data_IF_441191557570
#
_entry.id   IF_441191557570
#
_cell.length_a   1.000
_cell.length_b   1.000
_cell.length_c   1.000
_cell.angle_alpha   90.00
_cell.angle_beta   90.00
_cell.angle_gamma   90.00
#
_symmetry.space_group_name_H-M   'P 1'
#
loop_
_entity.id
_entity.type
_entity.pdbx_description
1 polymer ?
#
# COMPACT_ATOMS: atom_id res chain seq x y z
N UNK A 1 -0.08 -25.62 -4.47
CA UNK A 1 -0.12 -24.19 -4.16
C UNK A 1 -0.47 -23.50 -5.06
N UNK A 2 -1.76 -23.20 -5.82
CA UNK A 2 -2.29 -22.64 -6.81
C UNK A 2 -3.66 -21.89 -6.68
N UNK A 3 -3.91 -21.31 -5.33
CA UNK A 3 -5.61 -20.82 -5.08
C UNK A 3 -4.91 -19.34 -4.70
N UNK A 4 -4.13 -18.75 -4.36
CA UNK A 4 -3.13 -17.11 -4.29
C UNK A 4 -3.61 -16.34 -5.01
N UNK A 5 -3.75 -16.26 -6.01
CA UNK A 5 -3.71 -15.24 -7.43
C UNK A 5 -4.60 -14.16 -7.59
N UNK A 6 -5.94 -14.63 -6.91
CA UNK A 6 -7.07 -13.85 -6.67
C UNK A 6 -8.29 -13.51 -5.36
N UNK A 7 -7.27 -13.18 -4.73
CA UNK A 7 -7.81 -12.29 -3.83
C UNK A 7 -8.38 -10.80 -3.54
N UNK A 8 -9.79 -10.34 -4.06
CA UNK A 8 -10.41 -9.26 -4.20
C UNK A 8 -10.80 -8.50 -2.68
N UNK A 9 -10.89 -7.44 -3.05
CA UNK A 9 -11.56 -6.47 -1.50
C UNK A 9 -12.34 -5.73 -2.20
N UNK A 10 -13.57 -5.76 -1.27
CA UNK A 10 -14.41 -4.47 -1.82
C UNK A 10 -15.26 -4.08 -0.44
N UNK A 11 -15.65 -2.86 -0.47
CA UNK A 11 -16.10 -2.38 1.11
C UNK A 11 -17.66 -3.12 1.31
N UNK A 12 -17.73 -3.84 3.14
CA UNK A 12 -18.81 -4.73 3.00
C UNK A 12 -20.21 -3.67 2.55
N UNK A 13 -21.34 -4.42 2.24
CA UNK A 13 -22.51 -4.32 2.10
C UNK A 13 -24.03 -5.07 2.55
N UNK A 14 -25.34 -4.51 3.25
CA UNK A 14 -25.94 -5.13 3.95
C UNK A 14 -25.95 -6.68 3.94
N UNK A 15 -25.92 -7.11 2.41
CA UNK A 15 -26.06 -8.11 1.85
C UNK A 15 -25.32 -9.09 2.38
N UNK A 16 -24.00 -8.59 3.12
CA UNK A 16 -22.89 -9.77 4.19
C UNK A 16 -22.88 -9.70 5.30
N UNK A 17 -24.41 -9.22 5.98
CA UNK A 17 -24.66 -9.35 7.71
C UNK A 17 -24.30 -10.55 7.73
N UNK A 18 -25.26 -11.26 7.20
CA UNK A 18 -25.37 -13.10 7.39
C UNK A 18 -24.38 -14.11 7.52
N UNK A 19 -23.63 -13.83 6.45
CA UNK A 19 -22.10 -14.19 6.42
C UNK A 19 -21.25 -14.13 7.69
N UNK A 20 -21.62 -13.00 7.76
CA UNK A 20 -20.34 -12.32 9.37
C UNK A 20 -21.16 -12.92 10.24
N UNK A 21 -22.68 -12.68 10.54
CA UNK A 21 -23.03 -13.35 11.65
C UNK A 21 -22.51 -14.82 11.51
N UNK A 22 -22.83 -15.23 10.98
CA UNK A 22 -22.33 -17.04 10.97
C UNK A 22 -21.80 -17.33 11.19
N UNK A 23 -20.42 -16.14 10.93
CA UNK A 23 -18.48 -16.72 11.27
C UNK A 23 -18.67 -16.04 12.65
N UNK A 24 -19.64 -15.26 13.10
CA UNK A 24 -19.24 -14.85 14.41
C UNK A 24 -19.62 -15.83 15.36
N UNK A 25 -20.87 -16.40 15.23
CA UNK A 25 -21.22 -17.72 15.97
C UNK A 25 -20.58 -19.08 15.79
N UNK A 26 -19.57 -19.14 14.84
CA UNK A 26 -18.93 -20.68 14.68
C UNK A 26 -18.17 -20.43 15.99
N UNK A 27 -18.35 -22.00 16.73
CA UNK A 27 -17.99 -22.12 18.11
C UNK A 27 -16.71 -21.96 18.06
N UNK A 28 -15.67 -21.97 17.16
CA UNK A 28 -14.11 -21.83 17.48
C UNK A 28 -14.28 -20.24 17.39
N UNK A 29 -14.99 -19.38 16.93
CA UNK A 29 -14.57 -17.84 16.22
C UNK A 29 -15.16 -17.14 17.57
N UNK A 30 -16.30 -18.07 18.27
CA UNK A 30 -17.30 -17.91 19.60
C UNK A 30 -16.35 -17.60 20.51
N UNK A 31 -15.28 -18.81 20.60
CA UNK A 31 -14.47 -19.10 22.10
C UNK A 31 -13.52 -18.08 22.24
N UNK A 32 -13.03 -16.53 21.16
CA UNK A 32 -12.27 -15.81 21.05
C UNK A 32 -12.90 -14.40 21.25
N UNK A 33 -14.23 -14.46 21.38
CA UNK A 33 -14.94 -13.20 21.46
C UNK A 33 -15.02 -12.73 23.01
N UNK A 34 -14.91 -11.82 23.71
CA UNK A 34 -15.37 -11.59 25.07
C UNK A 34 -16.30 -11.55 25.58
N UNK A 35 -17.78 -11.69 24.90
CA UNK A 35 -18.93 -12.30 25.33
C UNK A 35 -18.85 -13.29 24.18
N UNK A 36 -19.23 -14.49 25.00
CA UNK A 36 -19.44 -15.83 24.02
C UNK A 36 -20.95 -15.98 23.66
N UNK A 37 -21.80 -15.08 23.38
CA UNK A 37 -23.46 -15.60 23.21
C UNK A 37 -23.75 -15.64 22.25
N UNK A 38 -24.40 -16.54 21.50
CA UNK A 38 -25.18 -16.62 20.52
C UNK A 38 -25.64 -15.14 20.35
N UNK A 39 -24.81 -14.38 18.90
CA UNK A 39 -25.38 -13.51 18.12
C UNK A 39 -26.75 -13.57 17.37
N UNK A 40 -27.76 -12.98 18.25
CA UNK A 40 -29.06 -13.08 17.60
C UNK A 40 -28.78 -12.51 16.07
N UNK A 41 -29.96 -12.50 15.32
CA UNK A 41 -30.14 -11.99 13.82
C UNK A 41 -30.50 -10.41 13.37
N UNK A 42 -31.07 -10.13 15.05
CA UNK A 42 -32.01 -8.59 14.85
C UNK A 42 -31.24 -7.77 15.78
N UNK A 43 -30.40 -8.38 16.68
CA UNK A 43 -29.37 -7.59 17.43
C UNK A 43 -28.22 -6.95 16.03
N UNK A 44 -28.02 -8.27 15.17
CA UNK A 44 -26.76 -8.09 14.15
C UNK A 44 -27.08 -6.97 13.29
N UNK A 45 -28.23 -7.45 12.91
CA UNK A 45 -28.41 -6.46 11.49
C UNK A 45 -28.77 -5.21 11.77
N UNK A 46 -29.31 -4.55 13.52
CA UNK A 46 -29.02 -3.48 13.77
C UNK A 46 -27.58 -3.16 13.74
N UNK A 47 -26.69 -3.63 14.69
CA UNK A 47 -25.25 -3.15 14.77
C UNK A 47 -24.70 -2.96 13.37
N UNK A 48 -24.71 -4.14 12.77
CA UNK A 48 -24.17 -3.83 10.93
C UNK A 48 -24.69 -2.72 10.51
N UNK A 49 -26.02 -2.53 10.35
CA UNK A 49 -26.51 -1.27 9.42
C UNK A 49 -25.95 -0.01 10.73
N UNK A 50 -25.91 0.14 11.88
CA UNK A 50 -25.15 1.18 12.33
C UNK A 50 -23.64 0.74 12.03
N UNK A 51 -22.82 0.05 11.41
CA UNK A 51 -21.43 0.26 11.15
C UNK A 51 -21.29 0.70 10.09
N UNK A 52 -22.33 0.40 9.26
CA UNK A 52 -22.52 0.55 7.55
C UNK A 52 -22.96 2.35 7.23
N UNK A 53 -23.34 2.76 8.17
CA UNK A 53 -23.58 4.17 8.74
C UNK A 53 -22.67 5.67 9.12
N UNK A 54 -21.56 4.36 9.63
CA UNK A 54 -20.70 5.42 10.64
C UNK A 54 -19.54 5.80 9.83
N UNK A 55 -19.32 7.17 9.78
CA UNK A 55 -18.33 7.36 8.56
C UNK A 55 -16.81 6.73 9.15
N UNK A 56 -17.16 6.60 10.71
CA UNK A 56 -15.39 6.39 11.37
C UNK A 56 -15.18 4.53 11.69
N UNK A 57 -16.20 4.20 10.82
CA UNK A 57 -16.18 3.00 10.54
C UNK A 57 -15.51 2.28 9.35
N UNK A 58 -14.63 1.38 9.11
CA UNK A 58 -14.36 1.14 7.65
C UNK A 58 -14.29 -0.92 7.75
N UNK A 59 -15.42 -1.41 6.84
CA UNK A 59 -15.20 -2.96 6.94
C UNK A 59 -15.18 -2.93 5.34
N UNK A 60 -13.87 -3.84 5.04
CA UNK A 60 -13.43 -4.73 4.16
C UNK A 60 -14.27 -5.85 4.06
N UNK A 61 -14.54 -6.81 2.99
CA UNK A 61 -15.22 -8.20 2.42
C UNK A 61 -13.86 -8.48 1.72
N UNK A 62 -13.30 -9.73 1.86
CA UNK A 62 -12.45 -10.72 1.39
C UNK A 62 -13.20 -11.52 0.49
N UNK A 63 -12.75 -11.43 -1.40
CA UNK A 63 -13.09 -12.26 -1.98
C UNK A 63 -12.60 -13.58 -2.68
N UNK A 64 -12.90 -14.30 -2.98
CA UNK A 64 -12.02 -15.34 -3.61
C UNK A 64 -13.24 -16.20 -4.61
N UNK A 65 -12.91 -15.85 -5.89
CA UNK A 65 -13.92 -16.29 -7.39
C UNK A 65 -15.21 -16.16 -6.82
N UNK A 66 -15.31 -14.84 -6.51
CA UNK A 66 -17.01 -14.31 -6.01
C UNK A 66 -17.23 -14.43 -4.63
N UNK A 67 -17.09 -15.58 -3.84
CA UNK A 67 -17.39 -15.92 -2.97
C UNK A 67 -16.82 -15.34 -1.53
N UNK A 68 -17.34 -14.63 -0.57
CA UNK A 68 -17.37 -13.73 0.69
C UNK A 68 -16.37 -15.07 1.72
N UNK A 69 -14.70 -14.30 1.93
CA UNK A 69 -14.16 -15.31 2.69
C UNK A 69 -13.70 -15.15 4.03
N UNK A 70 -13.64 -13.61 4.63
CA UNK A 70 -13.90 -13.07 5.73
C UNK A 70 -14.13 -11.44 5.44
N UNK A 71 -14.15 -10.92 7.00
CA UNK A 71 -14.24 -9.80 7.04
C UNK A 71 -12.65 -9.02 7.70
N UNK A 72 -12.87 -7.57 7.61
CA UNK A 72 -11.67 -6.69 8.52
C UNK A 72 -12.61 -5.41 8.62
N UNK A 73 -12.55 -5.22 10.06
CA UNK A 73 -12.97 -3.92 10.35
C UNK A 73 -12.19 -3.16 10.93
N UNK A 74 -11.74 -2.26 10.96
CA UNK A 74 -11.75 -0.80 11.32
C UNK A 74 -12.11 0.33 11.63
N UNK A 75 -12.16 0.52 13.47
CA UNK A 75 -13.60 1.59 14.18
C UNK A 75 -12.26 2.34 14.71
N UNK A 76 -12.92 3.64 14.63
CA UNK A 76 -11.60 4.68 14.99
C UNK A 76 -12.02 4.95 17.01
N UNK A 77 -11.34 4.87 17.32
CA UNK A 77 -11.17 5.28 18.69
C UNK A 77 -11.61 6.39 19.32
N UNK A 78 -12.80 6.90 19.95
CA UNK A 78 -13.48 8.17 20.44
C UNK A 78 -12.40 8.78 21.14
N UNK A 79 -10.94 8.30 22.03
CA UNK A 79 -10.31 8.99 23.07
C UNK A 79 -8.95 9.10 22.17
N UNK A 80 -8.67 8.17 21.00
CA UNK A 80 -7.10 8.49 20.47
C UNK A 80 -7.18 8.44 19.20
N UNK A 81 -6.22 9.02 18.40
CA UNK A 81 -6.35 8.96 17.16
C UNK A 81 -5.22 7.60 16.60
N UNK A 82 -6.63 6.70 16.48
CA UNK A 82 -6.42 5.70 16.40
C UNK A 82 -7.34 4.87 16.03
N UNK A 83 -7.65 3.27 15.14
CA UNK A 83 -8.39 2.27 14.90
C UNK A 83 -8.46 1.21 15.91
N UNK A 84 -9.50 0.42 16.26
CA UNK A 84 -9.56 -0.65 16.79
C UNK A 84 -9.65 -1.77 15.23
N UNK A 85 -8.60 -2.86 15.40
CA UNK A 85 -8.74 -3.69 14.26
C UNK A 85 -9.27 -4.76 14.53
N UNK A 86 -10.61 -5.51 14.09
CA UNK A 86 -11.12 -6.80 13.66
C UNK A 86 -11.02 -7.78 13.04
N UNK A 87 -10.82 -8.88 12.93
CA UNK A 87 -10.58 -9.39 11.75
C UNK A 87 -11.81 -11.13 12.10
N UNK A 88 -12.22 -10.93 11.37
CA UNK A 88 -13.30 -12.63 11.36
C UNK A 88 -13.13 -13.34 9.62
N UNK A 89 -12.73 -14.41 9.74
CA UNK A 89 -12.97 -15.46 8.51
C UNK A 89 -14.00 -16.74 8.21
N UNK A 90 -14.44 -16.72 7.50
CA UNK A 90 -15.28 -18.06 6.65
C UNK A 90 -14.75 -18.71 7.52
N UNK A 91 -15.29 -19.93 8.39
CA UNK A 91 -14.47 -21.43 8.95
C UNK A 91 -13.82 -22.15 8.09
N UNK A 92 -14.58 -22.10 6.68
CA UNK A 92 -14.13 -23.49 5.57
C UNK A 92 -12.66 -22.08 4.94
N UNK A 93 -12.50 -21.30 4.99
CA UNK A 93 -11.20 -20.68 4.87
C UNK A 93 -10.14 -20.24 5.86
N UNK A 94 -10.38 -21.21 6.83
CA UNK A 94 -9.22 -20.87 8.15
C UNK A 94 -8.39 -22.07 7.36
N UNK A 95 -6.61 -21.68 8.50
CA UNK A 95 -5.78 -22.34 8.10
C UNK A 95 -4.75 -22.14 7.00
N UNK A 96 -5.16 -21.95 5.78
CA UNK A 96 -4.42 -21.63 4.75
C UNK A 96 -3.90 -20.10 4.48
N UNK A 97 -3.40 -19.10 5.80
CA UNK A 97 -3.11 -18.20 5.75
C UNK A 97 -3.73 -16.71 5.35
N UNK A 98 -4.74 -16.80 5.16
CA UNK A 98 -5.74 -15.84 4.90
C UNK A 98 -5.45 -14.69 5.49
N UNK A 99 -5.26 -14.74 6.99
CA UNK A 99 -5.74 -14.09 8.09
C UNK A 99 -4.87 -12.81 7.55
N UNK A 100 -3.44 -12.82 7.29
CA UNK A 100 -2.64 -11.98 7.45
C UNK A 100 -2.78 -11.41 6.22
N UNK A 101 -2.83 -12.32 4.53
CA UNK A 101 -3.53 -11.41 3.33
C UNK A 101 -4.27 -10.03 3.64
N UNK A 102 -5.74 -10.68 4.49
CA UNK A 102 -6.64 -9.77 4.90
C UNK A 102 -5.94 -8.51 5.51
N UNK A 103 -5.24 -9.10 6.95
CA UNK A 103 -4.88 -7.67 7.65
C UNK A 103 -4.03 -6.72 6.74
N UNK A 104 -3.34 -7.62 5.65
CA UNK A 104 -2.23 -6.65 4.74
C UNK A 104 -2.71 -5.62 3.88
N UNK A 105 -3.38 -6.38 2.92
CA UNK A 105 -4.25 -5.85 2.15
C UNK A 105 -5.22 -5.26 2.09
N UNK A 106 -5.91 -5.11 3.01
CA UNK A 106 -6.56 -4.06 3.13
C UNK A 106 -6.49 -2.76 4.33
N UNK A 107 -4.51 -2.61 4.17
CA UNK A 107 -3.75 -1.73 4.60
C UNK A 107 -3.83 -0.28 3.74
N UNK A 108 -3.83 -0.48 2.47
CA UNK A 108 -3.18 0.81 0.96
C UNK A 108 -5.37 1.12 1.31
N UNK A 109 -5.69 1.11 1.15
CA UNK A 109 -7.64 1.11 0.22
C UNK A 109 -7.72 1.90 2.19
N UNK A 110 -7.47 1.39 3.31
CA UNK A 110 -7.64 1.91 4.71
C UNK A 110 -6.51 3.41 4.49
N UNK A 111 -5.82 3.40 4.30
CA UNK A 111 -4.54 4.33 4.33
C UNK A 111 -5.31 5.27 3.55
N UNK A 112 -5.47 4.83 2.19
CA UNK A 112 -6.58 5.71 0.67
C UNK A 112 -7.78 6.73 1.55
N UNK A 113 -8.57 5.93 1.99
CA UNK A 113 -9.82 6.75 2.74
C UNK A 113 -9.07 7.68 3.40
N UNK A 114 -8.21 7.18 4.76
CA UNK A 114 -7.52 8.41 5.43
C UNK A 114 -6.84 9.49 5.50
N UNK A 115 -6.82 9.75 3.58
CA UNK A 115 -5.67 10.63 2.95
C UNK A 115 -4.00 10.82 3.43
N UNK A 116 -4.11 9.22 4.15
CA UNK A 116 -2.70 8.98 4.88
C UNK A 116 -2.23 9.28 5.80
N UNK A 117 -3.01 9.66 6.39
CA UNK A 117 -2.77 10.48 7.85
C UNK A 117 -2.34 9.21 8.90
N UNK A 118 -1.48 9.81 9.89
CA UNK A 118 -0.87 8.91 10.73
C UNK A 118 -2.11 8.76 11.76
N UNK A 119 -2.84 7.48 11.72
CA UNK A 119 -2.96 6.75 12.86
C UNK A 119 -2.48 5.21 13.47
N UNK A 120 -3.03 5.10 14.86
CA UNK A 120 -2.68 3.73 15.40
C UNK A 120 -3.76 2.97 14.89
N UNK A 121 -2.75 1.97 14.49
CA UNK A 121 -4.49 0.67 14.74
C UNK A 121 -4.03 -0.19 16.06
N UNK A 122 -4.89 -0.34 16.51
CA UNK A 122 -5.18 -1.40 17.66
C UNK A 122 -5.86 -2.85 17.66
N UNK A 123 -5.02 -4.02 18.59
CA UNK A 123 -6.02 -4.99 18.36
C UNK A 123 -6.07 -5.91 19.63
N UNK A 124 -7.12 -5.68 20.23
CA UNK A 124 -7.27 -6.60 21.66
C UNK A 124 -7.54 -7.99 21.45
N UNK A 125 -7.01 -8.61 21.82
CA UNK A 125 -7.12 -10.57 21.47
C UNK A 125 -6.47 -11.49 22.56
N UNK A 126 -7.43 -12.32 22.86
CA UNK A 126 -7.22 -13.03 24.26
C UNK A 126 -5.89 -13.76 24.12
N UNK A 127 -5.10 -13.78 24.64
CA UNK A 127 -3.95 -14.80 24.96
C UNK A 127 -4.09 -15.86 24.62
N UNK A 128 -4.83 -16.49 24.43
CA UNK A 128 -5.36 -18.14 24.18
C UNK A 128 -5.85 -18.32 22.50
N UNK A 129 -5.61 -17.02 21.99
CA UNK A 129 -6.11 -16.49 20.30
C UNK A 129 -4.61 -16.67 19.83
N UNK A 130 -3.67 -17.65 19.57
CA UNK A 130 -2.70 -18.30 18.89
C UNK A 130 -2.15 -17.68 17.58
N UNK A 131 -3.72 -18.45 17.00
CA UNK A 131 -3.40 -18.55 15.53
C UNK A 131 -3.34 -16.24 14.74
N UNK A 132 -4.58 -16.04 15.74
CA UNK A 132 -4.65 -14.14 15.23
C UNK A 132 -3.33 -13.52 16.03
N UNK A 133 -2.88 -13.97 17.02
CA UNK A 133 -1.72 -13.51 17.26
C UNK A 133 -0.88 -13.79 16.23
N UNK A 134 -0.30 -14.56 15.67
CA UNK A 134 0.72 -14.57 14.74
C UNK A 134 0.42 -14.02 13.54
N UNK A 135 -1.34 -14.17 12.83
CA UNK A 135 -1.61 -13.16 11.64
C UNK A 135 -1.33 -11.82 11.42
N UNK A 136 -1.60 -11.18 13.26
CA UNK A 136 -1.33 -9.47 13.69
C UNK A 136 0.19 -9.47 13.40
N UNK A 137 0.90 -10.64 14.27
CA UNK A 137 2.15 -9.99 14.24
C UNK A 137 3.07 -10.15 12.89
N UNK A 138 2.51 -11.22 11.72
CA UNK A 138 3.35 -11.20 10.99
C UNK A 138 2.87 -10.22 9.86
N UNK A 139 2.37 -9.35 10.01
CA UNK A 139 2.20 -8.05 9.37
C UNK A 139 2.49 -6.93 10.01
N UNK A 140 3.31 -7.09 11.12
CA UNK A 140 3.69 -5.69 11.74
C UNK A 140 3.19 -5.33 13.03
N UNK A 141 2.13 -5.95 13.83
CA UNK A 141 1.89 -5.74 15.28
C UNK A 141 2.95 -6.09 16.21
N UNK A 142 2.86 -5.31 16.78
CA UNK A 142 3.76 -6.12 18.52
C UNK A 142 2.88 -5.44 19.51
N UNK A 143 3.11 -6.25 20.53
CA UNK A 143 2.91 -6.15 21.92
C UNK A 143 2.97 -4.51 22.39
N UNK A 144 2.04 -3.98 22.53
CA UNK A 144 2.08 -2.65 23.73
C UNK A 144 2.35 -3.13 25.15
N UNK A 145 3.32 -2.34 25.24
CA UNK A 145 4.70 -2.60 26.69
C UNK A 145 3.87 -2.38 27.94
N UNK A 146 2.27 -1.96 27.82
CA UNK A 146 1.71 -1.84 28.73
C UNK A 146 0.39 -2.15 29.35
N UNK A 147 0.14 -3.24 28.58
CA UNK A 147 -1.46 -4.10 28.79
C UNK A 147 -1.71 -4.32 30.19
N UNK A 148 -1.34 -3.89 31.23
CA UNK A 148 -2.26 -4.27 32.26
C UNK A 148 -3.10 -4.73 32.28
N UNK A 149 -4.16 -5.16 31.84
CA UNK A 149 -5.65 -6.03 31.73
C UNK A 149 -5.42 -7.26 31.15
N UNK A 150 -5.45 -7.97 32.11
CA UNK A 150 -5.53 -9.11 32.96
C UNK A 150 -6.12 -10.23 31.90
N UNK A 151 -6.91 -10.23 30.73
CA UNK A 151 -7.98 -10.78 30.06
C UNK A 151 -7.47 -10.51 28.49
N UNK A 152 -6.72 -9.87 28.11
CA UNK A 152 -6.57 -9.61 26.42
C UNK A 152 -5.43 -8.32 26.42
N UNK A 153 -4.29 -9.73 25.48
CA UNK A 153 -3.45 -8.74 24.91
C UNK A 153 -3.49 -7.66 24.05
N UNK A 154 -3.21 -6.26 24.08
CA UNK A 154 -2.87 -5.50 22.96
C UNK A 154 -1.48 -5.27 22.07
N UNK A 155 -2.10 -5.29 20.96
CA UNK A 155 -1.29 -5.24 19.78
C UNK A 155 -1.07 -4.00 18.82
N UNK A 156 -0.64 -3.14 18.63
CA UNK A 156 -0.06 -2.18 17.99
C UNK A 156 0.59 -1.98 16.78
N UNK A 157 -0.03 -1.61 15.63
CA UNK A 157 0.46 -1.58 14.31
C UNK A 157 1.79 -1.24 14.71
N UNK A 158 2.91 -1.20 13.91
CA UNK A 158 4.10 -0.48 13.28
C UNK A 158 4.40 -0.19 12.19
N UNK A 159 3.85 0.84 12.22
CA UNK A 159 4.24 1.68 10.49
C UNK A 159 5.46 0.89 10.57
N UNK A 160 6.00 0.79 9.19
CA UNK A 160 7.47 0.96 8.72
C UNK A 160 7.44 2.32 8.95
N UNK A 161 9.02 2.12 9.54
CA UNK A 161 10.20 3.76 8.82
C UNK A 161 10.40 3.85 7.83
N UNK A 162 10.34 4.72 7.13
CA UNK A 162 10.64 4.76 5.55
C UNK A 162 11.74 5.81 5.42
N UNK A 163 12.81 5.55 4.73
CA UNK A 163 13.82 6.61 4.41
C UNK A 163 13.59 7.46 3.27
N UNK A 164 12.94 7.20 2.40
CA UNK A 164 12.34 8.30 1.83
C UNK A 164 10.96 7.30 0.91
N UNK A 165 10.37 8.79 0.40
CA UNK A 165 8.98 8.20 -0.59
C UNK A 165 9.59 8.55 -1.62
N UNK A 166 9.48 7.33 -2.57
CA UNK A 166 9.89 7.76 -4.72
C UNK A 166 7.86 8.25 -4.65
N UNK A 167 7.93 9.47 -5.33
CA UNK A 167 6.54 9.92 -6.27
C UNK A 167 7.40 9.69 -7.68
N UNK A 168 6.30 8.52 -8.61
CA UNK A 168 6.85 7.56 -10.07
C UNK A 168 5.31 9.07 -10.64
N UNK A 169 6.09 9.77 -11.04
CA UNK A 169 5.00 10.83 -12.30
C UNK A 169 4.35 10.11 -13.30
N UNK A 170 3.40 10.72 -13.48
CA UNK A 170 2.81 9.89 -14.65
C UNK A 170 3.46 10.59 -16.18
N UNK A 171 2.62 12.24 -16.25
CA UNK A 171 2.95 12.78 -17.48
C UNK A 171 2.04 14.31 -16.82
N UNK A 172 2.14 15.20 -18.00
CA UNK A 172 1.80 16.76 -18.30
C UNK A 172 -0.14 16.43 -18.63
N UNK A 173 -0.57 17.77 -18.74
CA UNK A 173 -1.67 17.65 -19.42
C UNK A 173 -1.42 18.65 -20.71
N UNK A 174 -2.57 18.70 -21.25
CA UNK A 174 -2.65 19.57 -22.61
C UNK A 174 -2.32 20.70 -22.43
N UNK A 175 -2.34 21.56 -21.72
CA UNK A 175 -2.00 22.84 -20.45
C UNK A 175 -0.29 23.20 -20.66
N UNK A 176 0.00 21.84 -20.67
CA UNK A 176 1.83 21.44 -19.78
C UNK A 176 1.77 21.67 -18.20
N UNK A 177 0.73 21.36 -17.68
CA UNK A 177 0.53 20.92 -16.09
C UNK A 177 0.96 19.96 -15.97
N UNK A 178 0.54 19.42 -14.36
CA UNK A 178 0.85 18.06 -14.19
C UNK A 178 -0.35 17.31 -14.57
N UNK A 179 -0.75 16.45 -14.95
CA UNK A 179 -1.74 15.84 -15.31
C UNK A 179 -2.20 15.05 -14.09
N UNK A 180 -4.17 14.98 -13.80
CA UNK A 180 -4.63 14.69 -12.59
C UNK A 180 -3.88 13.26 -11.97
N UNK A 181 -3.71 12.27 -12.70
CA UNK A 181 -2.93 11.30 -12.41
C UNK A 181 -1.45 11.55 -11.46
N UNK A 182 -0.68 12.39 -12.01
CA UNK A 182 0.70 12.94 -11.49
C UNK A 182 0.49 13.57 -10.14
N UNK A 183 -0.91 14.73 -10.80
CA UNK A 183 -1.37 15.66 -8.96
C UNK A 183 -1.68 14.75 -7.84
N UNK A 184 -2.68 13.39 -7.98
CA UNK A 184 -2.47 12.39 -7.23
C UNK A 184 -1.82 11.48 -6.61
N UNK A 185 -0.72 10.88 -7.40
CA UNK A 185 0.11 10.30 -6.59
C UNK A 185 0.86 11.00 -6.09
N UNK A 186 1.55 12.56 -6.33
CA UNK A 186 2.34 13.48 -5.34
C UNK A 186 1.34 13.90 -4.42
N UNK A 187 0.25 13.96 -4.42
CA UNK A 187 -0.64 14.18 -3.14
C UNK A 187 -0.63 12.85 -2.33
N UNK A 188 -0.76 12.30 -2.55
CA UNK A 188 -0.40 10.81 -1.49
C UNK A 188 0.79 10.34 -0.85
N UNK A 189 1.64 10.77 -1.96
CA UNK A 189 3.58 10.71 -1.33
C UNK A 189 3.61 11.75 -0.29
N UNK A 190 3.30 13.34 -0.54
CA UNK A 190 3.00 13.96 0.54
C UNK A 190 2.34 13.39 1.75
N UNK A 191 1.08 12.85 1.66
CA UNK A 191 0.81 12.64 3.07
C UNK A 191 1.31 11.45 3.66
N UNK A 192 2.06 10.62 2.83
CA UNK A 192 2.78 9.74 3.21
C UNK A 192 4.51 10.10 4.02
N UNK A 193 4.96 11.20 3.46
CA UNK A 193 6.12 12.26 3.88
C UNK A 193 5.62 12.86 5.17
N UNK A 194 4.37 13.13 5.30
CA UNK A 194 4.07 14.12 6.57
C UNK A 194 3.42 12.84 7.52
N UNK A 195 2.80 11.92 7.26
CA UNK A 195 2.20 10.99 8.43
C UNK A 195 3.29 9.92 8.42
N UNK A 196 4.09 9.74 7.96
CA UNK A 196 5.53 8.74 8.32
C UNK A 196 6.21 9.20 8.94
N UNK A 197 6.39 10.75 8.91
CA UNK A 197 7.81 11.53 9.08
C UNK A 197 8.86 11.14 8.44
N UNK A 198 8.83 10.53 6.99
CA UNK A 198 9.65 10.78 6.13
C UNK A 198 10.45 11.69 5.65
N UNK A 199 12.42 11.54 5.68
CA UNK A 199 13.26 12.61 5.79
C UNK A 199 13.11 12.93 4.32
N UNK A 200 12.84 11.88 3.36
CA UNK A 200 13.13 12.62 1.76
C UNK A 200 11.47 12.22 0.64
N UNK A 201 11.60 13.24 0.11
CA UNK A 201 10.39 13.00 -1.07
C UNK A 201 11.51 12.56 -2.14
N UNK A 202 11.25 12.03 -3.16
CA UNK A 202 11.65 11.89 -4.29
C UNK A 202 10.86 12.36 -5.32
N UNK A 203 11.08 13.04 -6.00
CA UNK A 203 10.31 13.60 -7.68
C UNK A 203 11.31 13.40 -8.91
N UNK A 204 10.57 12.90 -9.68
CA UNK A 204 11.28 12.50 -10.59
C UNK A 204 10.45 12.12 -12.12
N UNK A 205 11.64 12.42 -12.93
CA UNK A 205 11.08 12.38 -14.48
C UNK A 205 11.35 13.50 -15.46
N UNK A 206 11.79 13.22 -16.44
CA UNK A 206 12.05 14.32 -17.18
C UNK A 206 10.93 14.97 -17.95
N UNK A 207 11.33 15.96 -19.03
CA UNK A 207 10.12 16.74 -19.82
C UNK A 207 9.75 16.59 -21.14
N UNK A 208 9.85 15.42 -21.15
CA UNK A 208 9.45 14.63 -22.17
C UNK A 208 9.70 15.78 -23.86
N UNK A 209 9.44 15.04 -24.61
CA UNK A 209 9.63 16.08 -26.82
C UNK A 209 8.56 16.20 -26.82
N UNK A 210 8.49 18.00 -26.46
CA UNK A 210 7.10 18.97 -26.81
C UNK A 210 6.46 19.27 -25.58
N UNK A 211 6.96 20.52 -25.46
CA UNK A 211 5.89 21.72 -24.84
C UNK A 211 6.62 22.01 -23.52
N UNK A 212 6.86 21.52 -22.23
CA UNK A 212 7.07 21.83 -20.83
C UNK A 212 8.74 22.50 -20.99
N UNK A 213 8.64 23.29 -20.34
CA UNK A 213 9.79 24.23 -20.03
C UNK A 213 10.79 23.70 -18.44
N UNK A 214 9.92 22.89 -18.21
CA UNK A 214 10.24 22.00 -17.16
C UNK A 214 9.97 20.72 -16.50
N UNK A 215 10.76 20.15 -16.39
CA UNK A 215 10.91 18.69 -16.28
C UNK A 215 9.35 18.18 -15.19
N UNK A 216 9.06 17.17 -15.26
CA UNK A 216 8.43 16.77 -14.47
C UNK A 216 8.53 16.53 -13.11
N UNK A 217 9.88 16.09 -12.94
CA UNK A 217 10.56 16.28 -11.26
C UNK A 217 10.30 17.63 -10.55
N UNK A 218 10.92 18.83 -11.51
CA UNK A 218 10.99 20.04 -11.12
C UNK A 218 9.20 20.41 -10.73
N UNK A 219 8.45 20.00 -11.07
CA UNK A 219 6.91 20.21 -11.56
C UNK A 219 6.59 19.83 -10.32
N UNK A 220 6.75 18.60 -9.99
CA UNK A 220 6.47 17.63 -8.70
C UNK A 220 6.69 18.61 -7.63
N UNK A 221 7.81 18.86 -7.38
CA UNK A 221 8.83 19.71 -6.64
C UNK A 221 8.07 21.17 -6.13
N UNK A 222 8.12 21.68 -7.29
CA UNK A 222 7.70 22.74 -6.97
C UNK A 222 6.04 22.90 -6.57
N UNK A 223 5.04 22.06 -7.04
CA UNK A 223 3.60 21.64 -6.17
C UNK A 223 4.03 21.14 -4.82
N UNK A 224 5.22 20.55 -5.10
CA UNK A 224 5.28 19.66 -3.36
C UNK A 224 5.11 21.07 -2.43
N UNK A 225 5.69 21.58 -2.44
CA UNK A 225 6.30 23.31 -1.78
C UNK A 225 5.52 23.71 -1.59
N UNK A 226 4.94 24.41 -2.85
CA UNK A 226 4.43 25.48 -2.85
C UNK A 226 2.34 25.01 -2.95
N UNK A 227 2.10 24.22 -3.25
CA UNK A 227 1.14 23.80 -2.56
C UNK A 227 0.63 22.57 -1.72
N UNK A 228 1.40 21.86 -1.50
CA UNK A 228 1.57 20.44 -0.53
C UNK A 228 2.66 21.01 0.71
N UNK A 229 3.26 22.06 1.16
CA UNK A 229 3.63 22.50 2.16
C UNK A 229 4.73 21.96 2.52
N UNK A 230 5.32 21.09 1.89
CA UNK A 230 6.56 20.24 2.35
C UNK A 230 7.71 21.68 2.24
N UNK A 231 8.97 21.25 2.91
CA UNK A 231 10.44 22.08 2.76
C UNK A 231 11.06 21.74 2.09
N UNK A 232 11.22 22.73 1.25
CA UNK A 232 12.48 22.32 -0.14
C UNK A 232 13.74 21.14 0.18
N UNK A 233 14.64 21.35 1.07
CA UNK A 233 15.73 20.39 1.85
C UNK A 233 14.90 19.31 1.88
N UNK A 234 13.40 18.59 1.67
CA UNK A 234 13.20 17.57 1.99
C UNK A 234 12.95 17.05 0.81
N UNK A 235 13.44 17.07 -0.84
CA UNK A 235 12.94 16.82 -1.98
C UNK A 235 14.39 16.87 -2.64
N UNK A 236 14.42 15.40 -2.61
CA UNK A 236 15.49 14.93 -3.98
C UNK A 236 14.59 14.76 -5.09
N UNK A 237 15.38 15.91 -5.95
CA UNK A 237 15.17 15.77 -7.40
C UNK A 237 15.93 15.31 -8.56
N UNK A 238 14.97 13.82 -9.41
CA UNK A 238 15.90 13.35 -10.71
C UNK A 238 14.94 13.45 -11.60
N UNK A 239 15.82 14.87 -12.97
CA UNK A 239 15.42 14.75 -13.94
C UNK A 239 15.89 13.85 -15.14
N UNK A 240 16.51 13.29 -14.83
CA UNK A 240 17.30 12.16 -15.77
C UNK A 240 16.77 10.78 -16.18
N UNK A 241 15.85 10.35 -15.30
CA UNK A 241 15.19 9.67 -15.97
C UNK A 241 13.78 9.57 -17.10
N UNK A 242 13.76 8.86 -18.01
CA UNK A 242 12.68 8.96 -18.97
C UNK A 242 11.97 7.83 -19.07
N UNK A 243 12.17 6.79 -18.49
CA UNK A 243 11.31 5.98 -18.23
C UNK A 243 11.32 5.50 -16.54
N UNK A 244 10.37 4.57 -16.09
CA UNK A 244 10.37 3.59 -15.00
C UNK A 244 11.80 2.93 -14.75
N UNK A 245 12.07 2.22 -16.28
CA UNK A 245 13.59 1.18 -15.67
C UNK A 245 14.67 2.70 -15.24
N UNK A 246 15.30 3.96 -16.05
CA UNK A 246 15.78 5.08 -15.48
C UNK A 246 15.11 5.62 -14.34
N UNK A 247 14.16 5.45 -13.60
CA UNK A 247 13.49 5.93 -12.42
C UNK A 247 14.57 4.88 -11.37
N UNK A 248 14.49 3.55 -11.72
CA UNK A 248 14.51 2.54 -10.81
C UNK A 248 16.31 2.36 -10.79
N UNK A 249 16.48 2.78 -11.71
CA UNK A 249 18.78 2.96 -12.28
C UNK A 249 19.76 3.61 -11.53
N UNK A 250 18.67 5.11 -11.76
CA UNK A 250 19.72 6.25 -11.44
C UNK A 250 19.38 6.14 -9.59
N UNK A 251 18.36 6.22 -8.89
CA UNK A 251 17.70 5.99 -7.88
C UNK A 251 18.54 5.08 -7.17
N UNK A 252 18.85 4.15 -7.53
CA UNK A 252 19.60 2.75 -7.07
C UNK A 252 21.04 2.81 -7.18
N UNK A 253 21.31 3.51 -8.01
CA UNK A 253 22.76 3.90 -8.93
C UNK A 253 23.57 5.28 -7.65
N UNK A 254 22.83 6.20 -7.45
CA UNK A 254 22.92 7.23 -7.11
C UNK A 254 22.49 7.64 -5.41
N UNK A 255 20.97 7.65 -5.25
CA UNK A 255 20.39 8.18 -4.09
C UNK A 255 20.53 6.86 -2.89
N UNK A 256 20.35 5.99 -3.05
CA UNK A 256 20.42 4.67 -2.47
C UNK A 256 21.84 4.66 -1.69
N UNK A 257 22.84 4.40 -2.53
CA UNK A 257 24.36 4.86 -1.23
C UNK A 257 24.51 6.21 -1.19
N UNK A 258 24.22 7.16 -1.61
CA UNK A 258 24.29 8.39 -1.24
C UNK A 258 23.81 8.87 0.42
N UNK A 259 22.37 8.08 0.56
CA UNK A 259 21.66 8.15 1.78
C UNK A 259 22.06 6.66 2.76
N UNK A 260 22.31 6.27 2.13
CA UNK A 260 22.08 4.72 3.05
C UNK A 260 20.98 4.09 3.43
N UNK A 261 19.92 4.57 2.08
CA UNK A 261 18.48 4.14 2.36
C UNK A 261 18.15 2.45 2.09
N UNK A 262 17.58 2.03 3.31
CA UNK A 262 17.38 0.69 3.15
C UNK A 262 16.06 0.25 3.48
N UNK A 263 14.97 1.29 3.24
CA UNK A 263 13.42 0.95 2.78
C UNK A 263 13.27 1.89 2.14
N UNK A 264 12.20 1.93 1.52
CA UNK A 264 11.42 2.96 1.12
C UNK A 264 10.01 2.82 0.45
N UNK A 265 9.14 4.03 0.52
CA UNK A 265 8.07 3.86 -0.25
C UNK A 265 7.78 4.03 -1.48
N UNK A 266 7.49 3.71 -2.28
CA UNK A 266 6.88 4.10 -4.06
C UNK A 266 5.54 4.43 -3.95
N UNK A 267 4.93 5.68 -4.60
CA UNK A 267 4.04 5.83 -5.18
C UNK A 267 3.68 5.97 -6.18
N UNK A 268 2.55 5.47 -6.95
CA UNK A 268 1.92 5.10 -8.32
C UNK A 268 0.82 4.72 -8.49
N UNK A 269 0.06 4.58 -9.64
CA UNK A 269 -1.50 4.18 -10.28
C UNK A 269 -1.39 3.07 -9.40
N UNK A 270 -2.25 2.64 -9.54
CA UNK A 270 -2.84 0.78 -9.33
C UNK A 270 -2.61 0.08 -10.45
N UNK A 271 -2.93 0.86 -11.94
CA UNK A 271 -2.85 0.06 -12.86
C UNK A 271 -0.71 0.08 -13.12
N UNK A 272 0.12 0.63 -12.89
CA UNK A 272 1.17 1.02 -12.88
C UNK A 272 2.16 -0.03 -12.12
N UNK A 273 1.71 -0.39 -10.76
CA UNK A 273 1.88 -1.02 -9.59
C UNK A 273 2.83 -2.18 -10.38
N UNK A 274 2.19 -3.41 -10.88
CA UNK A 274 2.70 -4.49 -10.77
C UNK A 274 4.16 -4.44 -11.84
N UNK A 275 3.89 -3.61 -13.14
CA UNK A 275 4.93 -3.21 -14.13
C UNK A 275 6.53 -2.40 -13.19
N UNK A 276 6.11 -1.27 -12.25
CA UNK A 276 6.67 -0.83 -11.22
C UNK A 276 7.91 -1.29 -10.58
N UNK A 277 6.82 -2.28 -9.99
CA UNK A 277 7.23 -3.47 -8.96
C UNK A 277 8.54 -4.57 -9.96
N UNK A 278 8.17 -4.71 -11.14
CA UNK A 278 8.82 -5.46 -11.67
C UNK A 278 10.15 -5.60 -11.75
N UNK A 279 10.37 -4.05 -12.55
CA UNK A 279 11.49 -3.22 -12.56
C UNK A 279 12.10 -3.07 -11.51
N UNK A 280 11.56 -2.05 -10.41
CA UNK A 280 12.26 -2.06 -8.72
C UNK A 280 13.14 -2.93 -8.34
N UNK A 281 11.75 -4.16 -8.24
CA UNK A 281 12.55 -5.71 -7.60
C UNK A 281 13.58 -6.20 -7.66
N UNK A 282 13.71 -6.04 -9.74
CA UNK A 282 15.06 -6.32 -10.06
C UNK A 282 16.71 -5.70 -9.77
N UNK A 283 15.97 -4.07 -10.04
CA UNK A 283 17.12 -3.36 -10.43
C UNK A 283 17.84 -2.96 -8.43
N UNK A 284 16.56 -2.87 -7.68
CA UNK A 284 17.24 -2.72 -6.35
C UNK A 284 17.49 -4.42 -5.79
N UNK A 285 17.01 -5.18 -5.97
CA UNK A 285 17.59 -6.39 -5.18
C UNK A 285 17.20 -6.14 -3.76
N UNK A 286 18.33 -7.20 -3.28
CA UNK A 286 18.60 -7.03 -1.63
C UNK A 286 19.06 -5.46 -1.23
N UNK A 287 19.22 -4.85 -2.15
CA UNK A 287 20.00 -3.40 -1.67
C UNK A 287 18.74 -2.64 -0.63
N UNK A 288 17.78 -2.74 -0.88
CA UNK A 288 16.67 -1.86 -0.16
C UNK A 288 15.18 -2.45 -0.51
N UNK A 289 14.44 -2.59 0.78
CA UNK A 289 13.15 -3.00 0.88
C UNK A 289 12.39 -1.87 0.30
N UNK A 290 10.95 -2.35 -0.41
CA UNK A 290 10.27 -0.93 -1.05
C UNK A 290 9.15 -1.64 -0.79
N UNK A 291 8.33 -0.74 -0.09
CA UNK A 291 6.46 -0.64 0.28
C UNK A 291 5.78 -0.19 -0.71
N UNK A 292 4.51 -0.34 -1.60
CA UNK A 292 4.01 0.09 -2.80
C UNK A 292 2.93 0.71 -2.13
N UNK A 293 2.26 1.66 -3.02
CA UNK A 293 1.45 2.81 -2.54
C UNK A 293 0.87 3.36 -3.63
N UNK A 294 -0.63 2.95 -4.05
CA UNK A 294 -1.14 3.17 -5.24
C UNK A 294 -2.43 3.76 -4.81
N UNK A 295 -2.45 5.64 -5.64
CA UNK A 295 -3.80 6.13 -6.26
C UNK A 295 -4.24 5.19 -6.98
N UNK A 296 -5.81 5.10 -6.62
CA UNK A 296 -7.25 4.58 -7.96
C UNK A 296 -6.52 5.37 -9.31
N UNK A 297 -6.76 5.09 -10.25
CA UNK A 297 -6.85 5.29 -11.40
C UNK A 297 -8.04 5.37 -12.39
N UNK A 298 -8.16 6.08 -13.46
CA UNK A 298 -9.24 6.06 -14.21
C UNK A 298 -9.02 4.85 -15.07
N UNK A 299 -10.27 3.84 -15.34
CA UNK A 299 -10.67 2.85 -15.97
C UNK A 299 -9.65 2.72 -17.23
N UNK A 300 -9.04 3.69 -18.18
CA UNK A 300 -8.50 3.67 -19.48
C UNK A 300 -7.01 4.15 -19.03
N UNK A 301 -6.29 3.77 -17.86
CA UNK A 301 -5.48 3.61 -17.67
C UNK A 301 -5.00 1.80 -17.81
N UNK A 302 -5.89 0.90 -17.41
CA UNK A 302 -5.90 -0.12 -17.25
C UNK A 302 -5.97 -1.14 -18.49
N UNK A 303 -6.51 0.17 -19.62
CA UNK A 303 -6.68 -0.41 -20.75
C UNK A 303 -5.54 -0.73 -21.98
N UNK A 304 -4.68 0.79 -21.51
CA UNK A 304 -3.43 0.79 -22.35
C UNK A 304 -2.38 -0.20 -21.47
N UNK A 305 -2.30 0.03 -20.29
CA UNK A 305 -1.97 -1.41 -19.26
C UNK A 305 -1.63 -2.52 -20.20
N UNK A 306 -2.57 -2.83 -20.08
CA UNK A 306 -3.06 -4.63 -20.56
C UNK A 306 -2.64 -4.85 -22.16
N UNK A 307 -1.95 -3.72 -23.10
CA UNK A 307 -1.60 -3.64 -24.48
C UNK A 307 0.12 -3.32 -24.30
N UNK A 308 0.50 -3.12 -23.41
CA UNK A 308 1.64 -2.24 -22.70
C UNK A 308 2.66 -4.08 -22.80
N UNK A 309 3.99 -3.93 -23.46
CA UNK A 309 4.82 -4.97 -23.64
C UNK A 309 6.59 -4.48 -22.75
N UNK A 310 6.43 -3.23 -22.11
CA UNK A 310 7.85 -3.04 -21.39
C UNK A 310 8.38 -3.47 -20.58
N UNK A 311 7.30 -4.89 -19.51
CA UNK A 311 8.13 -5.81 -19.13
C UNK A 311 8.58 -7.16 -19.90
N UNK A 312 8.47 -7.56 -20.83
CA UNK A 312 9.25 -8.30 -21.63
C UNK A 312 10.51 -7.24 -22.32
N UNK A 313 10.18 -6.13 -22.50
CA UNK A 313 11.65 -5.38 -23.37
C UNK A 313 12.47 -5.59 -22.05
N UNK A 314 12.01 -5.08 -21.06
CA UNK A 314 13.17 -4.95 -19.92
C UNK A 314 13.69 -6.40 -19.26
N UNK A 315 13.28 -7.23 -19.30
CA UNK A 315 13.18 -8.42 -19.27
C UNK A 315 15.09 -9.34 -19.89
N UNK A 316 14.12 -8.57 -21.45
CA UNK A 316 15.00 -9.29 -22.64
C UNK A 316 16.57 -8.11 -22.97
N UNK A 317 16.17 -6.98 -22.10
CA UNK A 317 17.93 -5.88 -22.21
C UNK A 317 18.46 -6.13 -21.10
N UNK A 318 17.82 -6.57 -19.92
CA UNK A 318 18.56 -7.05 -18.76
C UNK A 318 19.12 -8.60 -18.54
N UNK A 319 18.72 -9.51 -19.50
CA UNK A 319 19.22 -11.05 -19.59
C UNK A 319 20.56 -10.80 -19.44
N UNK A 320 20.96 -11.62 -17.78
CA UNK A 320 21.99 -12.53 -17.45
C UNK A 320 22.25 -11.61 -16.54
N UNK A 321 21.29 -10.35 -15.86
CA UNK A 321 22.21 -9.20 -15.06
C UNK A 321 21.48 -9.74 -13.64
N UNK A 322 22.18 -9.93 -12.71
CA UNK A 322 21.86 -10.79 -11.33
C UNK A 322 20.72 -9.29 -10.83
N UNK A 323 19.85 -9.62 -9.66
CA UNK A 323 19.41 -8.66 -9.13
C UNK A 323 20.26 -7.74 -7.97
N UNK A 324 20.42 -6.17 -8.02
CA UNK A 324 20.85 -5.25 -7.45
C UNK A 324 22.72 -4.86 -8.16
N UNK A 325 22.63 -6.20 -9.31
CA UNK A 325 23.98 -5.50 -9.80
C UNK A 325 23.80 -4.21 -11.13
N UNK A 326 23.42 -2.88 -9.84
CA UNK A 326 23.32 -1.53 -10.29
C UNK A 326 24.35 -1.35 -11.48
N UNK A 327 25.67 -1.52 -11.54
CA UNK A 327 26.81 -1.33 -12.60
C UNK A 327 26.04 -2.52 -13.82
N UNK A 328 25.25 -3.30 -13.57
CA UNK A 328 25.42 -3.98 -14.73
C UNK A 328 24.01 -3.63 -15.07
N UNK A 329 22.67 -3.30 -14.57
CA UNK A 329 21.94 -2.54 -14.77
C UNK A 329 22.13 -0.94 -15.90
N UNK A 330 23.27 -0.33 -14.88
CA UNK A 330 22.94 0.64 -15.80
C UNK A 330 24.08 0.97 -17.03
N UNK A 331 24.74 0.32 -17.33
CA UNK A 331 25.72 -0.41 -18.05
C UNK A 331 24.81 -0.71 -19.74
N UNK A 332 23.68 -1.66 -19.47
CA UNK A 332 22.63 -1.95 -20.34
C UNK A 332 21.60 -1.11 -20.71
N UNK A 333 21.38 -0.31 -19.35
CA UNK A 333 20.22 0.68 -20.25
C UNK A 333 20.92 1.47 -20.92
N UNK A 334 22.64 2.31 -20.68
CA UNK A 334 22.92 3.04 -21.88
C UNK A 334 23.41 2.48 -22.56
N UNK A 335 23.71 1.29 -23.08
CA UNK A 335 23.81 0.85 -24.42
C UNK A 335 22.95 -0.19 -24.92
N UNK A 336 21.82 -0.27 -24.71
CA UNK A 336 20.58 -1.08 -25.47
C UNK A 336 19.17 -0.23 -25.01
N UNK A 337 18.79 0.64 -24.15
CA UNK A 337 17.79 1.70 -23.84
C UNK A 337 17.70 2.15 -24.52
N UNK A 338 16.21 2.38 -25.59
CA UNK A 338 16.27 3.43 -26.29
C UNK A 338 16.08 4.71 -26.34
N UNK A 339 15.69 5.36 -25.41
CA UNK A 339 15.42 5.94 -24.28
C UNK A 339 17.06 7.10 -23.89
N UNK A 340 18.13 5.86 -23.75
CA UNK A 340 19.19 6.31 -23.01
C UNK A 340 20.65 6.37 -24.12
N UNK A 341 20.20 5.28 -25.13
CA UNK A 341 21.25 5.50 -25.93
C UNK A 341 21.79 6.84 -26.78
#
# INVERSE_FOLDING_TARGET
MAIMSDVTYRTAVFSDSENIRSWRNDPVARSFFRDSSIVDEESHNKWFTACLADTNAHLFIAEIAGEAVGVVRYQLRTAEKGYDVSINLNPTWRGVGLGKMLLKDTLPPLAQRLNYDRFELHAAILPSNIASIKSFRNVGYELKSSSKCDEMIELIYKWPQFDAVICLANDFDSDGELNKESKLRLDAAVCIVKSYEVPRLVTTGWSGALSSRVSLANAMATRAVGVCGLEADMIYRDERPRDTVGEAIYLAKDALPAFAWKKVAVVTGDWHVARARHVFSRVFGDLCSIDWFAVTSEPAYWESEAQNSSRMKFDQMVHGIAPGDVSGFFAKMISQHPLYM
#
